data_IF_346202826554
#
_entry.id   IF_346202826554
#
_cell.length_a   1.000
_cell.length_b   1.000
_cell.length_c   1.000
_cell.angle_alpha   90.00
_cell.angle_beta   90.00
_cell.angle_gamma   90.00
#
_symmetry.space_group_name_H-M   'P 1'
#
loop_
_entity.id
_entity.type
_entity.pdbx_description
1 polymer ?
#
# COMPACT_ATOMS: atom_id res chain seq x y z
N UNK A 1 26.01 -26.38 -23.36
CA UNK A 1 24.30 -26.81 -23.32
C UNK A 1 24.19 -25.37 -22.47
N UNK A 2 25.28 -24.40 -21.87
CA UNK A 2 24.17 -23.22 -21.61
C UNK A 2 25.04 -21.88 -21.66
N UNK A 3 25.66 -21.32 -22.75
CA UNK A 3 25.58 -20.16 -23.56
C UNK A 3 24.51 -19.75 -24.25
N UNK A 4 23.56 -20.27 -24.85
CA UNK A 4 22.53 -20.53 -25.26
C UNK A 4 21.23 -19.56 -24.91
N UNK A 5 21.30 -19.64 -23.70
CA UNK A 5 20.32 -19.38 -22.74
C UNK A 5 20.50 -17.43 -22.26
N UNK A 6 21.94 -17.11 -22.31
CA UNK A 6 22.03 -15.98 -21.71
C UNK A 6 21.90 -14.69 -23.18
N UNK A 7 22.11 -15.17 -23.87
CA UNK A 7 21.85 -14.34 -25.73
C UNK A 7 20.33 -14.47 -25.62
N UNK A 8 19.26 -15.02 -25.50
CA UNK A 8 17.64 -14.43 -25.38
C UNK A 8 17.18 -13.88 -24.84
N UNK A 9 17.81 -13.88 -23.39
CA UNK A 9 17.50 -12.58 -22.43
C UNK A 9 18.14 -11.56 -22.77
N UNK A 10 19.10 -10.79 -23.37
CA UNK A 10 20.03 -9.77 -23.81
C UNK A 10 18.68 -9.06 -24.79
N UNK A 11 18.75 -10.05 -25.61
CA UNK A 11 18.00 -9.71 -27.02
C UNK A 11 16.23 -8.92 -26.59
N UNK A 12 15.49 -9.63 -25.54
CA UNK A 12 14.39 -9.09 -25.39
C UNK A 12 14.47 -7.88 -24.83
N UNK A 13 15.30 -7.42 -23.75
CA UNK A 13 16.03 -6.12 -23.25
C UNK A 13 15.72 -4.62 -24.72
N UNK A 14 17.00 -5.00 -25.76
CA UNK A 14 17.25 -4.37 -26.48
C UNK A 14 16.03 -4.41 -27.44
N UNK A 15 14.74 -5.43 -27.75
CA UNK A 15 13.60 -5.00 -28.40
C UNK A 15 12.87 -3.87 -27.67
N UNK A 16 12.36 -4.11 -26.35
CA UNK A 16 11.69 -3.41 -25.74
C UNK A 16 12.04 -1.79 -25.43
N UNK A 17 13.91 -1.43 -25.78
CA UNK A 17 13.84 -0.33 -25.73
C UNK A 17 13.66 0.60 -27.47
N UNK A 18 13.55 -0.20 -28.48
CA UNK A 18 13.57 0.02 -29.46
C UNK A 18 12.13 0.64 -29.87
N UNK A 19 10.68 -0.01 -29.21
CA UNK A 19 9.96 -0.02 -29.86
C UNK A 19 9.06 1.55 -29.34
N UNK A 20 10.10 2.19 -28.50
CA UNK A 20 9.72 3.60 -28.02
C UNK A 20 9.83 5.02 -28.97
N UNK A 21 10.58 4.68 -30.11
CA UNK A 21 11.48 5.73 -30.70
C UNK A 21 11.07 5.93 -32.52
N UNK A 22 10.17 5.11 -32.57
CA UNK A 22 9.43 4.98 -34.32
C UNK A 22 7.77 4.84 -34.71
N UNK A 23 7.60 5.02 -33.54
CA UNK A 23 5.70 4.80 -33.58
C UNK A 23 5.27 5.93 -32.33
N UNK A 24 4.81 6.95 -33.06
CA UNK A 24 3.81 8.06 -31.70
C UNK A 24 2.86 7.73 -31.16
N UNK A 25 2.88 6.49 -30.24
CA UNK A 25 2.00 6.11 -29.71
C UNK A 25 2.80 5.86 -27.80
N UNK A 26 2.56 6.95 -27.28
CA UNK A 26 2.76 7.12 -25.87
C UNK A 26 3.51 6.05 -24.99
N UNK A 27 4.48 6.13 -25.44
CA UNK A 27 5.66 4.95 -24.01
C UNK A 27 4.84 5.53 -22.62
N UNK A 28 3.97 4.96 -22.36
CA UNK A 28 3.54 5.08 -20.90
C UNK A 28 3.19 6.43 -20.18
N UNK A 29 1.84 6.62 -20.37
CA UNK A 29 1.23 7.33 -19.05
C UNK A 29 1.64 6.56 -18.01
N UNK A 30 2.42 5.97 -17.27
CA UNK A 30 2.83 5.95 -15.91
C UNK A 30 2.19 7.41 -15.26
N UNK A 31 0.91 7.27 -15.03
CA UNK A 31 0.14 7.99 -14.36
C UNK A 31 1.42 8.44 -13.24
N UNK A 32 1.69 9.00 -12.73
CA UNK A 32 2.55 9.54 -11.83
C UNK A 32 1.30 9.94 -10.41
N UNK A 33 1.38 8.56 -10.36
CA UNK A 33 0.31 8.67 -9.06
C UNK A 33 0.80 9.60 -7.85
N UNK A 34 0.42 10.76 -7.60
CA UNK A 34 1.03 11.92 -6.91
C UNK A 34 1.04 11.45 -5.58
N UNK A 35 2.47 10.82 -4.86
CA UNK A 35 2.38 10.50 -3.49
C UNK A 35 2.29 11.42 -2.92
N UNK A 36 1.68 10.81 -2.09
CA UNK A 36 0.60 11.30 -1.07
C UNK A 36 1.65 11.59 0.29
N UNK A 37 1.23 12.66 0.39
CA UNK A 37 2.32 13.66 1.67
C UNK A 37 2.06 12.82 3.13
N UNK A 38 2.89 12.30 4.32
CA UNK A 38 2.79 11.57 5.55
C UNK A 38 1.45 12.28 5.91
N UNK A 39 1.21 13.80 6.29
CA UNK A 39 0.27 14.45 6.57
C UNK A 39 -1.70 13.91 6.00
N UNK A 40 -1.43 13.54 4.61
CA UNK A 40 -2.77 13.12 4.16
C UNK A 40 -2.54 11.62 4.41
N UNK A 41 -1.79 10.76 4.69
CA UNK A 41 -2.28 9.45 5.04
C UNK A 41 -2.40 9.23 6.42
N UNK A 42 -1.86 10.29 7.18
CA UNK A 42 -1.96 10.32 8.63
C UNK A 42 -3.55 10.66 8.81
N UNK A 43 -4.22 11.72 7.88
CA UNK A 43 -5.73 12.20 7.96
C UNK A 43 -6.05 10.93 7.26
N UNK A 44 -5.92 10.04 6.33
CA UNK A 44 -6.68 8.83 5.86
C UNK A 44 -7.16 7.60 7.02
N UNK A 45 -5.55 7.57 7.58
CA UNK A 45 -5.50 6.47 8.92
C UNK A 45 -6.50 6.80 10.36
N UNK A 46 -7.08 8.08 10.28
CA UNK A 46 -7.65 8.58 11.14
C UNK A 46 -8.91 8.97 11.23
N UNK A 47 -9.03 9.05 9.60
CA UNK A 47 -10.64 9.17 9.40
C UNK A 47 -11.18 7.32 8.91
N UNK A 48 -10.22 6.49 8.89
CA UNK A 48 -10.71 4.54 9.50
C UNK A 48 -10.92 4.21 10.11
N UNK A 49 -9.43 5.03 11.45
CA UNK A 49 -10.25 4.98 13.09
C UNK A 49 -11.52 5.66 13.43
N UNK A 50 -11.88 6.66 13.15
CA UNK A 50 -13.32 7.14 13.24
C UNK A 50 -14.48 6.31 12.86
N UNK A 51 -13.98 6.07 11.95
CA UNK A 51 -15.30 4.94 10.96
C UNK A 51 -15.54 3.44 11.48
N UNK A 52 -14.19 3.38 12.35
CA UNK A 52 -13.85 1.92 12.12
C UNK A 52 -14.05 1.80 14.26
N UNK A 53 -14.33 3.07 15.06
CA UNK A 53 -14.48 3.62 16.40
C UNK A 53 -16.08 3.35 16.83
N UNK A 54 -16.49 3.23 15.73
CA UNK A 54 -18.53 3.57 15.99
C UNK A 54 -18.85 2.56 16.49
N UNK A 55 -19.50 2.41 17.81
CA UNK A 55 -19.55 1.71 18.83
C UNK A 55 -20.89 0.30 17.81
N UNK A 56 -20.67 -0.27 16.34
CA UNK A 56 -21.45 -1.22 16.53
C UNK A 56 -20.77 -1.45 14.81
N UNK A 57 -19.54 -1.56 14.89
CA UNK A 57 -18.98 -2.70 13.78
C UNK A 57 -19.69 -4.24 13.67
N UNK A 58 -20.47 -4.59 12.99
CA UNK A 58 -20.48 -5.45 12.36
C UNK A 58 -19.39 -6.06 11.82
N UNK A 59 -18.91 -7.72 11.58
CA UNK A 59 -17.69 -8.07 11.39
C UNK A 59 -17.50 -7.67 10.11
N UNK A 60 -18.37 -7.65 9.04
CA UNK A 60 -18.22 -7.26 7.83
C UNK A 60 -17.19 -5.61 7.76
N UNK A 61 -17.43 -4.93 8.85
CA UNK A 61 -17.12 -3.46 8.91
C UNK A 61 -16.12 -3.47 9.53
N UNK A 62 -15.33 -4.48 10.46
CA UNK A 62 -13.97 -4.66 10.75
C UNK A 62 -12.90 -5.35 9.65
N UNK A 63 -13.37 -6.23 8.91
CA UNK A 63 -12.81 -6.63 8.14
C UNK A 63 -12.31 -5.08 6.72
N UNK A 64 -13.51 -4.45 6.21
CA UNK A 64 -13.26 -3.53 5.96
C UNK A 64 -12.14 -2.36 6.53
N UNK A 65 -12.16 -2.25 7.24
CA UNK A 65 -11.30 -1.62 8.76
C UNK A 65 -9.17 -2.10 8.23
N UNK A 66 -9.77 -3.41 8.40
CA UNK A 66 -8.52 -3.65 8.41
C UNK A 66 -7.81 -4.20 7.01
N UNK A 67 -8.80 -4.22 6.12
CA UNK A 67 -8.05 -4.09 4.68
C UNK A 67 -7.85 -2.28 3.92
N UNK A 68 -8.38 -1.32 4.71
CA UNK A 68 -8.03 -0.31 4.75
C UNK A 68 -6.76 0.24 4.96
N UNK A 69 -6.56 -0.53 6.25
CA UNK A 69 -5.24 -0.18 7.39
C UNK A 69 -3.92 -0.65 6.60
N UNK A 70 -4.35 -1.81 6.22
CA UNK A 70 -3.49 -2.37 5.13
C UNK A 70 -3.19 -1.97 3.89
N UNK A 71 -4.12 -2.08 3.03
CA UNK A 71 -3.29 -1.06 2.21
C UNK A 71 -2.40 -0.02 2.29
N UNK A 72 -3.06 0.97 3.32
CA UNK A 72 -1.62 2.16 3.17
C UNK A 72 -0.88 1.58 3.88
N UNK A 73 -0.68 1.02 4.76
CA UNK A 73 0.75 0.37 5.50
C UNK A 73 1.33 -0.41 4.16
N UNK A 74 0.95 -0.68 2.88
CA UNK A 74 1.82 -1.32 2.23
C UNK A 74 2.10 -0.41 0.99
N UNK A 75 1.12 0.62 0.91
CA UNK A 75 1.48 1.85 -0.23
C UNK A 75 2.57 2.56 1.24
N UNK A 76 2.49 2.97 2.31
CA UNK A 76 3.99 3.59 2.83
C UNK A 76 4.92 2.65 2.70
N UNK A 77 4.85 1.54 2.94
CA UNK A 77 5.99 0.60 2.98
C UNK A 77 7.12 0.37 1.51
N UNK A 78 5.92 0.65 0.49
CA UNK A 78 6.18 0.65 -0.77
C UNK A 78 7.17 1.82 -1.21
N UNK A 79 6.91 3.28 -0.90
CA UNK A 79 7.42 3.88 -1.00
C UNK A 79 8.15 3.99 -0.32
N UNK A 80 8.82 3.25 0.56
CA UNK A 80 10.04 3.60 1.73
C UNK A 80 10.91 2.65 0.86
N UNK A 81 10.39 1.27 0.75
CA UNK A 81 11.14 0.33 0.40
C UNK A 81 11.99 0.71 -1.24
N UNK A 82 11.01 1.68 -2.23
CA UNK A 82 11.49 1.85 -3.23
C UNK A 82 12.03 3.18 -3.82
N UNK A 83 12.60 3.40 -2.49
CA UNK A 83 12.89 5.11 -2.18
C UNK A 83 12.56 6.36 -2.28
N UNK A 84 11.34 6.05 -2.92
CA UNK A 84 10.54 7.38 -3.13
C UNK A 84 9.81 8.32 -1.92
N UNK A 85 10.40 7.75 -0.46
CA UNK A 85 10.31 7.85 1.01
C UNK A 85 11.38 8.14 1.76
N UNK A 86 11.28 9.05 2.34
CA UNK A 86 12.48 8.52 3.41
C UNK A 86 11.76 7.61 4.61
N UNK A 87 12.08 6.85 5.48
CA UNK A 87 11.61 5.92 6.48
C UNK A 87 11.33 7.04 7.42
N UNK A 88 11.88 7.96 7.88
CA UNK A 88 11.88 8.78 8.97
C UNK A 88 10.06 9.28 8.82
N UNK A 89 10.27 10.08 7.28
CA UNK A 89 9.10 10.80 7.40
C UNK A 89 8.01 10.32 7.44
N UNK A 90 7.71 8.86 7.11
CA UNK A 90 6.21 7.88 7.13
C UNK A 90 6.31 7.16 8.73
N UNK A 91 7.68 6.88 9.13
CA UNK A 91 7.60 6.52 10.54
C UNK A 91 6.09 6.42 11.37
N UNK A 92 5.66 7.65 11.38
CA UNK A 92 4.71 8.04 12.39
C UNK A 92 3.66 7.91 11.83
N UNK A 93 3.37 7.96 10.11
CA UNK A 93 2.04 7.03 10.07
C UNK A 93 2.18 5.64 9.98
N UNK A 94 3.06 5.20 10.23
CA UNK A 94 3.56 3.37 10.03
C UNK A 94 3.25 3.52 11.79
N UNK A 95 3.59 4.20 12.76
CA UNK A 95 3.30 3.82 13.82
C UNK A 95 1.74 3.86 14.28
N UNK A 96 1.25 4.75 13.43
CA UNK A 96 0.03 5.37 13.97
C UNK A 96 -0.98 4.06 13.20
N UNK A 97 -0.71 3.21 11.98
CA UNK A 97 -1.66 2.46 11.51
C UNK A 97 -1.51 0.97 12.76
N UNK A 98 -0.44 0.95 13.16
CA UNK A 98 -0.15 0.08 14.35
C UNK A 98 -0.95 -0.16 15.64
N UNK A 99 -1.16 1.29 15.73
CA UNK A 99 -1.72 1.66 17.06
C UNK A 99 -3.15 1.33 16.64
N UNK A 100 -3.88 1.60 15.47
CA UNK A 100 -5.13 1.32 14.97
C UNK A 100 -5.25 -0.15 15.00
N UNK A 101 -4.96 -0.79 14.67
CA UNK A 101 -4.64 -2.31 14.55
C UNK A 101 -5.32 -2.93 15.66
N UNK A 102 -4.25 -2.70 16.45
CA UNK A 102 -4.43 -3.40 17.52
C UNK A 102 -5.15 -2.74 18.72
N UNK A 103 -6.45 -1.69 18.48
CA UNK A 103 -7.68 -0.87 18.65
C UNK A 103 -8.94 -2.19 18.04
N UNK A 104 -8.37 -2.13 16.67
CA UNK A 104 -9.08 -2.55 16.05
C UNK A 104 -9.77 -4.42 16.44
N UNK A 105 -8.33 -4.78 16.99
CA UNK A 105 -8.39 -6.40 17.67
C UNK A 105 -8.61 -6.21 18.94
N UNK A 106 -8.63 -5.54 19.51
CA UNK A 106 -9.31 -5.43 21.24
C UNK A 106 -10.40 -5.17 20.95
N UNK A 107 -11.25 -4.30 20.04
CA UNK A 107 -12.87 -3.86 19.74
C UNK A 107 -13.71 -5.28 19.75
N UNK A 108 -13.10 -5.80 18.14
CA UNK A 108 -13.59 -7.17 17.99
C UNK A 108 -13.19 -8.40 19.37
N UNK A 109 -12.74 -8.64 20.00
CA UNK A 109 -12.24 -9.52 20.64
C UNK A 109 -13.03 -9.24 21.81
N UNK A 110 -13.19 -8.15 22.67
CA UNK A 110 -14.37 -7.60 23.78
C UNK A 110 -15.89 -8.13 22.75
N UNK A 111 -16.15 -7.69 21.99
CA UNK A 111 -17.32 -8.53 21.41
C UNK A 111 -17.77 -9.90 21.30
N UNK A 112 -16.55 -10.94 20.89
CA UNK A 112 -16.92 -12.32 20.60
C UNK A 112 -16.94 -12.43 22.29
N UNK A 113 -16.28 -12.42 23.43
CA UNK A 113 -16.28 -12.42 24.62
C UNK A 113 -17.81 -12.19 24.86
N UNK A 114 -18.61 -10.85 24.89
CA UNK A 114 -19.70 -10.48 25.54
C UNK A 114 -20.97 -11.44 24.85
N UNK A 115 -20.43 -12.11 23.60
CA UNK A 115 -21.62 -13.01 22.78
C UNK A 115 -21.89 -14.20 23.42
N UNK A 116 -20.46 -14.79 24.30
CA UNK A 116 -20.97 -16.26 25.37
C UNK A 116 -21.32 -16.11 26.38
#
# INVERSE_FOLDING_TARGET
>A
MFLSVLFKQALAWLIFFFMCSVGGTACSDTSKEKIKSPKVLLAEVKDIQKKCSINNLELSFYGKCHNDLTRIKLYTFNLILTGRASKDNYESVMSYIDIVEVELEAITSNRLNNKN
#
